data_IF_288055839462
#
_entry.id   IF_288055839462
#
_cell.length_a   1.000
_cell.length_b   1.000
_cell.length_c   1.000
_cell.angle_alpha   90.00
_cell.angle_beta   90.00
_cell.angle_gamma   90.00
#
_symmetry.space_group_name_H-M   'P 1'
#
loop_
_entity.id
_entity.type
_entity.pdbx_description
1 polymer ?
#
# COMPACT_ATOMS: atom_id res chain seq x y z
N UNK A 1 -21.61 -3.39 -0.60
CA UNK A 1 -20.69 -2.11 0.41
C UNK A 1 -19.97 -1.57 -0.63
N UNK A 2 -20.43 -0.31 -0.89
CA UNK A 2 -19.86 0.95 -2.10
C UNK A 2 -18.16 0.89 -1.58
N UNK A 3 -17.81 1.29 -2.91
CA UNK A 3 -16.78 1.13 -2.67
C UNK A 3 -16.26 3.10 -2.31
N UNK A 4 -15.81 3.15 -1.07
CA UNK A 4 -15.17 4.74 -1.03
C UNK A 4 -13.75 4.65 -1.73
N UNK A 5 -13.43 5.52 -3.13
CA UNK A 5 -12.40 5.00 -3.50
C UNK A 5 -11.51 6.21 -2.75
N UNK A 6 -11.84 7.38 -1.95
CA UNK A 6 -11.10 8.24 -1.22
C UNK A 6 -10.52 7.88 -0.03
N UNK A 7 -11.49 6.79 0.72
CA UNK A 7 -10.74 6.53 2.16
C UNK A 7 -9.84 4.93 1.40
N UNK A 8 -10.34 4.24 0.19
CA UNK A 8 -9.20 3.45 0.16
C UNK A 8 -8.03 3.74 -0.21
N UNK A 9 -7.75 5.05 -0.62
CA UNK A 9 -6.83 5.56 -1.03
C UNK A 9 -5.89 5.92 0.11
N UNK A 10 -6.34 6.75 1.15
CA UNK A 10 -6.03 7.14 2.24
C UNK A 10 -5.53 6.43 2.92
N UNK A 11 -6.30 4.76 3.01
CA UNK A 11 -5.95 3.86 4.25
C UNK A 11 -4.51 3.44 3.03
N UNK A 12 -4.49 3.16 2.36
CA UNK A 12 -3.12 3.02 1.28
C UNK A 12 -2.20 3.66 1.11
N UNK A 13 -2.04 5.17 1.49
CA UNK A 13 -0.57 5.90 1.68
C UNK A 13 -0.93 5.71 3.79
N UNK A 14 -1.53 5.80 3.84
CA UNK A 14 -1.13 5.36 5.49
C UNK A 14 -0.79 3.78 5.49
N UNK A 15 -0.84 3.08 5.17
CA UNK A 15 -0.05 1.61 5.55
C UNK A 15 0.99 1.73 4.84
N UNK A 16 1.29 2.54 3.22
CA UNK A 16 2.87 2.53 3.29
C UNK A 16 3.62 3.67 4.17
N UNK A 17 2.87 4.54 4.12
CA UNK A 17 3.67 5.59 5.30
C UNK A 17 4.38 4.58 6.86
N UNK A 18 3.30 3.88 7.05
CA UNK A 18 3.69 2.91 8.44
C UNK A 18 4.98 2.41 7.87
N UNK A 19 4.67 1.34 7.03
CA UNK A 19 5.79 0.88 6.56
C UNK A 19 7.17 0.98 6.31
N UNK A 20 6.80 2.01 5.99
CA UNK A 20 8.34 3.03 5.30
C UNK A 20 8.72 3.65 6.56
N UNK A 21 8.04 4.19 7.12
CA UNK A 21 8.11 5.43 8.71
C UNK A 21 9.44 4.17 9.50
N UNK A 22 8.28 2.73 9.76
CA UNK A 22 8.62 1.83 10.49
C UNK A 22 10.29 1.23 10.04
N UNK A 23 10.51 0.92 9.02
CA UNK A 23 12.18 0.97 8.37
C UNK A 23 13.02 1.61 8.34
N UNK A 24 12.38 3.29 8.49
CA UNK A 24 13.08 4.45 9.10
C UNK A 24 13.73 4.32 10.25
N UNK A 25 12.81 3.98 11.59
CA UNK A 25 13.45 4.07 12.68
C UNK A 25 14.11 2.58 12.68
N UNK A 26 13.76 1.67 12.10
CA UNK A 26 14.64 0.41 12.51
C UNK A 26 15.72 0.52 11.56
N UNK A 27 17.21 0.01 12.74
CA UNK A 27 18.26 0.00 12.05
C UNK A 27 18.58 -1.24 11.11
N UNK A 28 18.25 -1.53 10.38
CA UNK A 28 18.19 -2.51 9.24
C UNK A 28 18.69 -2.38 8.30
N UNK A 29 18.71 -1.36 7.66
CA UNK A 29 18.99 -0.29 6.35
C UNK A 29 19.16 0.82 6.50
N UNK A 30 19.96 1.02 5.61
CA UNK A 30 20.36 2.85 5.12
C UNK A 30 18.97 3.47 4.30
N UNK A 31 18.46 5.12 4.77
CA UNK A 31 17.55 5.67 4.25
C UNK A 31 17.49 5.62 2.93
N UNK A 32 18.92 5.82 2.54
CA UNK A 32 18.80 5.33 0.59
C UNK A 32 17.65 4.32 0.34
N UNK A 33 18.02 3.18 0.75
CA UNK A 33 17.82 1.74 0.25
C UNK A 33 16.23 1.77 0.38
N UNK A 34 15.89 2.90 2.01
CA UNK A 34 14.42 2.51 1.95
C UNK A 34 13.52 3.79 0.84
N UNK A 35 14.39 4.41 0.88
CA UNK A 35 12.84 6.02 0.12
C UNK A 35 13.76 5.42 -1.47
N UNK A 36 14.68 4.79 -2.14
CA UNK A 36 15.02 5.11 -3.25
C UNK A 36 14.44 3.34 -4.19
N UNK A 37 14.98 2.66 -3.36
CA UNK A 37 14.25 1.41 -3.61
C UNK A 37 12.98 0.14 -3.23
N UNK A 38 12.92 0.43 -1.72
CA UNK A 38 11.74 -0.31 -0.82
C UNK A 38 10.21 0.17 -1.27
N UNK A 39 10.66 1.90 -0.47
CA UNK A 39 9.28 2.64 -0.89
C UNK A 39 8.62 2.41 -2.33
N UNK A 40 8.97 2.85 -3.40
CA UNK A 40 8.99 3.13 -4.69
C UNK A 40 8.32 1.31 -4.95
N UNK A 41 8.94 0.03 -4.85
CA UNK A 41 8.66 -1.20 -5.30
C UNK A 41 7.22 -1.79 -4.09
N UNK A 42 6.96 -0.87 -2.94
CA UNK A 42 6.14 -1.04 -1.77
C UNK A 42 4.97 -0.14 -3.08
N UNK A 43 5.20 0.81 -3.17
CA UNK A 43 3.73 1.72 -4.00
C UNK A 43 3.38 0.63 -5.20
N UNK A 44 4.38 0.66 -6.15
CA UNK A 44 3.77 -0.45 -7.37
C UNK A 44 3.10 -1.34 -6.81
N UNK A 45 4.01 -2.41 -6.16
CA UNK A 45 3.38 -4.25 -5.82
C UNK A 45 2.01 -3.38 -5.17
N UNK A 46 1.49 -2.65 -4.16
CA UNK A 46 0.70 -2.14 -3.22
C UNK A 46 -0.55 -1.74 -4.57
N UNK A 47 0.04 -1.46 -5.25
CA UNK A 47 -1.21 -0.53 -6.29
C UNK A 47 -1.69 -1.47 -7.32
N UNK A 48 -1.08 -2.84 -7.53
CA UNK A 48 -1.32 -4.13 -8.11
C UNK A 48 -2.25 -4.64 -7.56
N UNK A 49 -1.65 -5.12 -6.34
CA UNK A 49 -2.30 -5.40 -5.07
C UNK A 49 -3.86 -5.18 -4.79
N UNK A 50 -3.94 -3.70 -5.03
CA UNK A 50 -5.31 -2.85 -4.50
C UNK A 50 -5.70 -2.76 -5.30
N UNK A 51 -5.82 -2.88 -6.90
CA UNK A 51 -6.67 -2.92 -7.59
C UNK A 51 -7.33 -4.54 -7.77
N UNK A 52 -6.68 -5.75 -7.53
CA UNK A 52 -6.95 -6.89 -8.35
C UNK A 52 -7.73 -6.89 -6.39
N UNK A 53 -7.51 -6.50 -5.35
CA UNK A 53 -8.50 -7.07 -4.40
C UNK A 53 -9.59 -6.08 -4.31
N UNK A 54 -9.77 -5.04 -5.20
CA UNK A 54 -11.28 -4.32 -4.94
C UNK A 54 -11.78 -5.54 -6.23
N UNK A 55 -11.27 -5.43 -7.22
CA UNK A 55 -12.07 -6.37 -8.19
C UNK A 55 -12.67 -7.67 -7.69
N UNK A 56 -11.49 -8.19 -6.84
CA UNK A 56 -11.98 -9.70 -6.02
C UNK A 56 -13.01 -9.35 -5.04
N UNK A 57 -13.12 -8.25 -4.20
CA UNK A 57 -14.18 -7.80 -3.19
C UNK A 57 -15.74 -7.24 -4.03
N UNK A 58 -15.36 -6.90 -5.11
CA UNK A 58 -16.98 -6.51 -5.98
C UNK A 58 -17.06 -7.49 -6.79
N UNK A 59 -16.37 -8.81 -6.98
CA UNK A 59 -16.98 -10.08 -7.39
C UNK A 59 -18.10 -10.72 -6.22
N UNK A 60 -17.01 -10.70 -5.25
CA UNK A 60 -18.05 -11.34 -3.99
C UNK A 60 -18.92 -11.04 -3.46
N UNK A 61 -19.31 -9.74 -4.02
CA UNK A 61 -20.21 -8.63 -3.23
C UNK A 61 -21.70 -8.39 -4.48
N UNK A 62 -21.64 -9.12 -5.15
CA UNK A 62 -22.32 -9.22 -6.68
C UNK A 62 -22.81 -10.48 -6.97
N UNK A 63 -21.74 -11.38 -6.09
CA UNK A 63 -22.18 -12.77 -6.69
C UNK A 63 -22.07 -13.50 -5.41
#
# INVERSE_FOLDING_TARGET
MELDVAKTAIAFVVVIGIGVGGLLAAPMMTADTVLMMVAPSMIVFGLIMLGIGVAHGQYRATH
#
